data_IF_276908531473
#
_entry.id   IF_276908531473
#
_cell.length_a   1.000
_cell.length_b   1.000
_cell.length_c   1.000
_cell.angle_alpha   90.00
_cell.angle_beta   90.00
_cell.angle_gamma   90.00
#
_symmetry.space_group_name_H-M   'P 1'
#
loop_
_entity.id
_entity.type
_entity.pdbx_description
1 polymer ?
#
# COMPACT_ATOMS: atom_id res chain seq x y z
N UNK A 1 -20.94 17.62 8.11
CA UNK A 1 -20.05 17.60 6.91
C UNK A 1 -19.36 16.21 6.66
N UNK A 2 -19.29 15.48 5.22
CA UNK A 2 -18.36 14.33 5.58
C UNK A 2 -17.19 14.62 5.17
N UNK A 3 -15.95 13.40 5.91
CA UNK A 3 -14.52 14.00 5.36
C UNK A 3 -14.27 15.20 5.72
N UNK A 4 -14.59 15.94 6.44
CA UNK A 4 -13.82 17.07 7.17
C UNK A 4 -13.49 16.85 8.03
N UNK A 5 -11.73 17.47 7.96
CA UNK A 5 -10.94 17.24 9.43
C UNK A 5 -10.90 19.17 9.24
N UNK A 6 -10.54 19.21 11.17
CA UNK A 6 -10.42 20.72 11.48
C UNK A 6 -9.23 20.42 12.63
N UNK A 7 -7.82 21.21 12.33
CA UNK A 7 -6.88 21.00 12.71
C UNK A 7 -6.29 22.30 12.97
N UNK A 8 -5.71 22.67 13.93
CA UNK A 8 -4.98 24.02 13.99
C UNK A 8 -5.59 25.40 13.35
N UNK A 9 -6.82 25.60 13.67
CA UNK A 9 -7.78 26.70 13.19
C UNK A 9 -8.45 26.25 10.90
N UNK A 10 -7.45 25.54 10.79
CA UNK A 10 -7.96 25.14 9.32
C UNK A 10 -8.72 23.75 9.04
N UNK A 11 -9.23 24.02 7.79
CA UNK A 11 -10.36 22.75 7.40
C UNK A 11 -9.52 21.82 6.74
N UNK A 12 -9.86 20.61 6.29
CA UNK A 12 -9.19 20.11 5.14
C UNK A 12 -10.47 18.85 4.91
N UNK A 13 -10.44 18.59 3.62
CA UNK A 13 -11.21 17.53 3.02
C UNK A 13 -10.53 15.82 2.78
N UNK A 14 -10.50 15.15 3.21
CA UNK A 14 -10.10 13.84 3.65
C UNK A 14 -10.22 13.11 2.36
N UNK A 15 -9.77 12.48 1.83
CA UNK A 15 -10.22 11.40 0.77
C UNK A 15 -10.63 11.84 -0.49
N UNK A 16 -10.15 13.23 -0.79
CA UNK A 16 -10.26 13.49 -2.40
C UNK A 16 -9.54 13.62 -3.38
N UNK A 17 -9.57 13.15 -4.42
CA UNK A 17 -8.11 13.44 -5.24
C UNK A 17 -6.81 12.35 -5.20
N UNK A 18 -6.22 12.20 -6.07
CA UNK A 18 -4.87 11.65 -5.90
C UNK A 18 -3.94 12.66 -5.59
N UNK A 19 -3.15 12.33 -4.49
CA UNK A 19 -2.20 13.18 -4.37
C UNK A 19 -0.69 12.99 -5.07
N UNK A 20 0.19 14.02 -5.05
CA UNK A 20 1.00 13.94 -6.13
C UNK A 20 2.00 13.44 -5.06
N UNK A 21 2.98 12.64 -6.02
CA UNK A 21 4.13 11.70 -5.24
C UNK A 21 5.07 13.08 -4.25
N UNK A 22 5.18 13.06 -3.44
CA UNK A 22 6.25 13.34 -2.89
C UNK A 22 7.51 12.64 -2.15
N UNK A 23 8.79 12.80 -2.84
CA UNK A 23 9.62 12.02 -2.39
C UNK A 23 9.81 11.54 -0.79
N UNK A 24 9.35 12.20 0.15
CA UNK A 24 9.21 11.86 1.33
C UNK A 24 8.04 11.77 2.32
N UNK A 25 7.73 11.19 2.86
CA UNK A 25 6.04 10.91 3.85
C UNK A 25 6.36 11.79 4.89
N UNK A 26 7.49 12.64 5.53
CA UNK A 26 7.35 13.67 6.20
C UNK A 26 7.53 15.01 5.79
N UNK A 27 7.56 15.08 4.27
CA UNK A 27 7.53 16.35 3.72
C UNK A 27 6.64 17.34 3.62
N UNK A 28 5.79 17.32 4.25
CA UNK A 28 4.49 18.25 4.25
C UNK A 28 3.59 17.54 5.51
N UNK A 29 2.54 17.65 6.10
CA UNK A 29 1.93 17.17 6.68
C UNK A 29 0.80 16.58 6.67
N UNK A 30 0.52 16.30 5.32
CA UNK A 30 -1.00 15.36 4.41
C UNK A 30 -0.87 13.97 5.20
N UNK A 31 0.38 12.95 5.53
CA UNK A 31 0.48 11.92 6.15
C UNK A 31 -0.27 12.46 7.74
N UNK A 32 0.25 13.33 8.07
CA UNK A 32 -0.39 13.27 9.61
C UNK A 32 -1.67 13.47 9.73
N UNK A 33 -1.95 14.77 8.89
CA UNK A 33 -3.23 15.09 8.68
C UNK A 33 -4.25 13.60 8.44
N UNK A 34 -4.24 12.96 7.73
CA UNK A 34 -4.72 11.33 7.09
C UNK A 34 -4.69 10.64 8.29
N UNK A 35 -3.52 10.80 9.22
CA UNK A 35 -3.41 9.92 10.03
C UNK A 35 -4.85 10.07 11.33
N UNK A 36 -5.00 11.89 11.44
CA UNK A 36 -5.78 12.02 12.12
C UNK A 36 -7.30 11.32 11.88
N UNK A 37 -7.18 11.85 10.76
CA UNK A 37 -8.65 11.05 9.90
C UNK A 37 -9.09 9.56 10.30
N UNK A 38 -8.03 8.73 10.19
CA UNK A 38 -7.73 7.59 10.29
C UNK A 38 -7.86 6.87 11.73
N UNK A 39 -7.41 7.90 12.81
CA UNK A 39 -7.58 7.27 14.22
C UNK A 39 -9.00 7.49 14.54
N UNK A 40 -10.17 8.79 14.07
CA UNK A 40 -11.52 9.02 14.08
C UNK A 40 -11.97 7.91 13.41
N UNK A 41 -12.29 7.57 12.46
CA UNK A 41 -12.58 7.02 11.63
C UNK A 41 -12.79 5.31 12.56
N UNK A 42 -11.30 4.86 13.01
CA UNK A 42 -11.38 3.50 13.84
C UNK A 42 -11.54 3.38 15.40
N UNK A 43 -11.85 5.02 16.01
CA UNK A 43 -12.39 5.08 17.02
C UNK A 43 -13.86 4.75 16.90
N UNK A 44 -14.59 5.37 16.08
CA UNK A 44 -15.57 5.83 15.46
C UNK A 44 -16.46 4.03 15.57
N UNK A 45 -15.40 3.76 14.27
CA UNK A 45 -15.94 2.20 13.72
C UNK A 45 -15.94 1.22 15.33
N UNK A 46 -15.02 1.13 16.16
CA UNK A 46 -14.56 0.00 17.61
C UNK A 46 -15.71 0.81 18.73
N UNK A 47 -16.57 1.96 18.71
CA UNK A 47 -17.50 2.58 19.58
C UNK A 47 -16.43 2.87 20.57
N UNK A 48 -15.14 2.84 20.57
CA UNK A 48 -14.59 3.76 21.52
C UNK A 48 -14.68 5.07 21.83
N UNK A 49 -14.38 5.64 23.23
CA UNK A 49 -13.94 6.84 23.85
C UNK A 49 -13.18 7.50 22.79
N UNK A 50 -13.83 9.04 22.56
CA UNK A 50 -13.22 10.37 21.60
C UNK A 50 -11.99 10.66 22.44
N UNK A 51 -11.91 10.85 23.68
CA UNK A 51 -11.14 10.89 25.08
C UNK A 51 -10.14 9.70 25.27
N UNK A 52 -9.22 9.32 24.57
CA UNK A 52 -8.31 8.13 24.92
C UNK A 52 -7.04 7.85 24.44
N UNK A 53 -6.12 7.11 24.92
CA UNK A 53 -5.25 6.78 24.90
C UNK A 53 -4.40 5.44 23.13
N UNK A 54 -3.54 5.96 22.42
CA UNK A 54 -3.72 5.39 21.77
C UNK A 54 -1.95 4.82 21.50
N UNK A 55 -1.41 3.39 20.71
CA UNK A 55 -0.59 3.79 20.27
C UNK A 55 -0.26 2.90 18.66
N UNK A 56 0.07 3.60 17.82
CA UNK A 56 0.23 3.91 16.63
C UNK A 56 0.97 2.70 15.84
N UNK A 57 0.46 1.68 15.13
CA UNK A 57 1.24 0.80 14.46
C UNK A 57 1.37 1.50 13.18
N UNK A 58 2.13 1.70 12.24
CA UNK A 58 2.57 2.03 10.83
C UNK A 58 3.67 2.14 10.35
N UNK A 59 3.73 1.66 9.03
CA UNK A 59 4.46 1.40 8.03
C UNK A 59 5.46 2.36 7.27
N UNK A 60 6.57 1.65 7.11
CA UNK A 60 7.80 2.41 6.16
C UNK A 60 7.67 1.20 5.16
N UNK A 61 8.11 1.73 3.37
CA UNK A 61 8.96 1.09 2.91
C UNK A 61 9.82 0.08 3.33
N UNK A 62 10.21 -1.33 2.78
CA UNK A 62 12.03 -1.53 3.08
C UNK A 62 12.43 -0.62 3.15
N UNK A 63 12.76 -0.63 1.88
CA UNK A 63 14.24 0.01 0.96
C UNK A 63 14.10 1.69 1.77
N UNK A 64 12.77 2.19 2.49
CA UNK A 64 13.63 3.13 3.21
C UNK A 64 13.24 3.34 4.61
N UNK A 65 12.93 2.03 4.84
CA UNK A 65 12.94 1.85 6.48
C UNK A 65 13.84 2.11 7.46
N UNK A 66 14.89 2.01 7.24
CA UNK A 66 16.42 1.93 8.06
C UNK A 66 16.56 3.70 7.74
N UNK A 67 16.74 4.35 6.91
CA UNK A 67 16.75 5.70 6.69
C UNK A 67 15.58 6.54 7.61
N UNK A 68 14.10 6.02 6.79
CA UNK A 68 13.30 6.87 7.43
C UNK A 68 12.78 6.73 8.57
N UNK A 69 13.00 5.29 9.38
CA UNK A 69 12.09 4.83 10.40
C UNK A 69 12.20 6.38 11.61
N UNK A 70 13.39 6.77 12.08
CA UNK A 70 13.44 7.79 12.77
C UNK A 70 12.66 9.00 12.95
N UNK A 71 12.75 9.76 11.61
CA UNK A 71 12.06 11.01 11.34
C UNK A 71 11.00 10.48 11.17
N UNK A 72 10.19 9.28 10.15
CA UNK A 72 8.77 9.31 10.55
C UNK A 72 8.42 9.12 11.66
N UNK A 73 8.54 8.23 12.54
CA UNK A 73 8.59 8.30 14.17
C UNK A 73 8.66 8.75 14.66
N UNK A 74 9.48 10.35 14.77
CA UNK A 74 9.10 11.90 15.61
C UNK A 74 8.20 12.54 14.70
N UNK A 75 7.91 12.40 13.32
CA UNK A 75 6.87 12.92 12.79
C UNK A 75 5.16 12.38 12.73
N UNK A 76 4.93 11.25 13.61
CA UNK A 76 3.68 10.60 13.91
C UNK A 76 3.98 11.11 15.25
N UNK A 77 5.09 10.80 16.21
CA UNK A 77 5.29 11.13 17.97
C UNK A 77 5.36 12.42 18.35
N UNK A 78 4.48 13.47 17.54
CA UNK A 78 4.81 14.92 18.03
C UNK A 78 4.40 15.01 19.27
N UNK A 79 5.59 15.97 20.15
CA UNK A 79 5.37 16.54 21.58
C UNK A 79 4.17 17.15 21.90
N UNK A 80 3.46 17.89 21.16
CA UNK A 80 2.34 18.59 21.29
C UNK A 80 1.31 17.52 21.68
N UNK A 81 1.18 16.93 22.79
CA UNK A 81 0.08 16.21 23.56
C UNK A 81 -0.43 16.98 24.47
N UNK A 82 -2.11 16.19 24.50
CA UNK A 82 -2.56 15.97 23.59
C UNK A 82 -3.48 16.18 22.48
N UNK A 83 -3.03 15.06 21.29
CA UNK A 83 -3.95 15.47 20.07
C UNK A 83 -4.82 15.93 19.74
N UNK A 84 -5.38 17.12 20.05
CA UNK A 84 -7.02 17.73 19.54
C UNK A 84 -6.90 17.75 18.52
N UNK A 85 -8.48 17.69 17.68
CA UNK A 85 -8.86 17.60 16.25
C UNK A 85 -10.16 17.15 16.42
N UNK A 86 -10.81 17.11 15.30
CA UNK A 86 -12.39 17.66 15.21
C UNK A 86 -12.45 16.89 14.02
N UNK A 87 -13.29 15.98 13.88
CA UNK A 87 -13.45 14.79 12.41
C UNK A 87 -14.86 14.60 12.44
N UNK A 88 -15.76 15.50 11.20
CA UNK A 88 -16.85 15.43 10.83
C UNK A 88 -17.99 15.60 12.08
N UNK A 89 -17.27 17.46 12.45
CA UNK A 89 -18.13 17.95 12.93
C UNK A 89 -18.08 17.43 15.19
N UNK A 90 -17.38 16.12 15.08
CA UNK A 90 -17.27 15.65 16.47
C UNK A 90 -15.61 15.79 16.60
N UNK A 91 -15.41 16.29 18.20
CA UNK A 91 -13.88 16.62 18.49
C UNK A 91 -13.69 15.12 19.42
N UNK A 92 -12.39 15.23 19.10
CA UNK A 92 -11.03 14.32 19.46
C UNK A 92 -9.96 14.53 20.30
N UNK A 93 -9.64 14.32 21.72
CA UNK A 93 -8.48 14.48 22.38
C UNK A 93 -7.85 13.13 22.64
N UNK A 94 -6.47 12.84 21.65
CA UNK A 94 -5.90 11.37 21.89
C UNK A 94 -4.59 11.57 22.39
N UNK A 95 -4.55 10.86 23.12
CA UNK A 95 -3.28 11.08 23.44
C UNK A 95 -2.32 9.73 22.90
N UNK A 96 -0.82 9.81 22.46
CA UNK A 96 -0.59 8.96 21.47
C UNK A 96 0.60 8.77 22.26
N UNK A 97 0.63 7.79 22.99
CA UNK A 97 1.38 6.48 24.29
C UNK A 97 2.60 6.31 23.01
N UNK A 98 3.03 5.68 22.38
CA UNK A 98 3.80 5.29 21.49
C UNK A 98 3.45 5.25 19.87
N UNK A 99 4.36 5.01 19.06
CA UNK A 99 4.77 4.89 17.42
C UNK A 99 5.62 3.71 17.36
N UNK A 100 4.72 2.61 16.82
CA UNK A 100 5.63 1.44 16.47
C UNK A 100 5.94 1.56 14.73
N UNK A 101 6.96 1.19 14.43
CA UNK A 101 7.31 1.64 12.64
C UNK A 101 7.45 0.18 12.54
N UNK A 102 6.97 -0.54 11.52
CA UNK A 102 7.33 -1.96 10.56
C UNK A 102 7.48 -1.84 9.68
N UNK A 103 8.53 -2.90 8.76
CA UNK A 103 8.88 -2.84 7.46
C UNK A 103 7.05 -3.41 6.56
N UNK A 104 7.12 -2.57 5.39
CA UNK A 104 5.84 -3.15 4.91
C UNK A 104 6.79 -4.54 4.30
N UNK A 105 5.01 -5.10 3.73
CA UNK A 105 5.77 -6.31 3.00
C UNK A 105 5.97 -7.38 4.12
N UNK A 106 6.72 -7.18 4.83
CA UNK A 106 7.01 -7.97 5.75
C UNK A 106 6.67 -8.60 7.10
N UNK A 107 5.78 -7.20 7.48
CA UNK A 107 4.55 -7.57 8.77
C UNK A 107 3.28 -8.17 8.10
N UNK A 108 2.89 -8.55 6.83
CA UNK A 108 1.94 -8.98 6.10
C UNK A 108 2.34 -10.52 6.33
N UNK A 109 3.45 -10.96 6.26
CA UNK A 109 4.24 -12.35 6.31
C UNK A 109 3.49 -12.53 7.70
N UNK A 110 3.53 -12.24 8.99
CA UNK A 110 3.01 -12.35 10.16
C UNK A 110 1.59 -13.11 10.43
N UNK A 111 0.96 -12.74 9.80
CA UNK A 111 -0.51 -13.51 9.23
C UNK A 111 -0.61 -14.84 8.25
N UNK A 112 0.68 -14.55 7.95
CA UNK A 112 0.79 -15.79 6.43
C UNK A 112 1.79 -16.39 6.74
N UNK A 113 2.57 -17.46 7.98
CA UNK A 113 3.81 -17.96 7.95
C UNK A 113 4.28 -18.62 7.38
N UNK A 114 3.11 -19.17 6.91
CA UNK A 114 3.12 -20.92 5.85
C UNK A 114 3.82 -20.14 4.25
N UNK A 115 3.34 -18.85 4.52
CA UNK A 115 4.11 -18.55 3.12
C UNK A 115 5.79 -18.16 2.50
N UNK A 116 6.63 -18.47 3.78
CA UNK A 116 7.76 -18.23 4.06
C UNK A 116 8.53 -19.83 4.47
N UNK A 117 7.88 -20.45 5.18
CA UNK A 117 8.61 -21.43 6.48
C UNK A 117 9.92 -22.34 5.84
N UNK A 118 9.58 -22.62 4.65
CA UNK A 118 9.98 -24.18 4.13
C UNK A 118 10.36 -23.48 2.92
N UNK A 119 10.76 -22.17 2.60
CA UNK A 119 11.85 -21.85 1.72
C UNK A 119 12.64 -20.83 2.23
N UNK A 120 14.03 -21.44 1.67
CA UNK A 120 15.04 -20.80 2.13
C UNK A 120 15.60 -19.48 1.03
N UNK A 121 14.65 -18.86 0.28
CA UNK A 121 15.23 -18.03 -0.84
C UNK A 121 13.30 -17.10 -0.72
N UNK A 122 12.94 -15.97 -0.54
CA UNK A 122 11.71 -15.75 -0.93
C UNK A 122 11.95 -14.37 -1.20
N UNK A 123 11.14 -13.92 -2.67
CA UNK A 123 10.83 -12.62 -2.81
C UNK A 123 9.69 -12.05 -2.35
N UNK A 124 9.70 -10.98 -1.83
CA UNK A 124 8.60 -10.01 -1.08
C UNK A 124 8.19 -8.93 -2.31
N UNK A 125 7.20 -8.69 -3.04
CA UNK A 125 7.27 -7.58 -3.84
C UNK A 125 5.62 -6.74 -3.60
N UNK A 126 5.65 -5.49 -2.69
CA UNK A 126 4.66 -4.87 -2.90
C UNK A 126 4.47 -3.94 -3.61
N UNK A 127 3.56 -3.96 -4.45
CA UNK A 127 2.93 -3.15 -5.56
C UNK A 127 1.61 -2.10 -5.09
N UNK A 128 2.39 -0.97 -4.91
CA UNK A 128 1.57 0.23 -4.37
C UNK A 128 1.09 0.98 -5.67
N UNK A 129 0.56 2.10 -5.10
CA UNK A 129 -0.05 2.82 -6.05
C UNK A 129 1.05 3.69 -7.13
N UNK A 130 1.93 3.90 -6.44
CA UNK A 130 3.58 4.60 -6.77
C UNK A 130 4.57 3.81 -7.00
N UNK A 131 5.02 3.12 -6.19
CA UNK A 131 6.18 1.86 -6.15
C UNK A 131 5.54 0.74 -5.96
N UNK A 132 6.90 -0.39 -6.75
CA UNK A 132 7.04 -1.51 -6.47
C UNK A 132 8.27 -1.77 -5.53
N UNK A 133 7.66 -2.18 -4.45
CA UNK A 133 9.19 -2.39 -3.81
C UNK A 133 9.39 -3.92 -3.34
N UNK A 134 10.49 -4.45 -3.46
CA UNK A 134 11.78 -5.38 -3.67
C UNK A 134 12.17 -6.07 -2.43
N UNK A 135 12.40 -7.21 -1.80
CA UNK A 135 12.71 -7.18 -1.07
C UNK A 135 12.84 -9.20 -0.78
N UNK A 136 14.09 -9.69 -0.93
CA UNK A 136 14.48 -11.03 -0.88
C UNK A 136 14.72 -10.98 0.70
N UNK A 137 14.00 -12.31 1.08
CA UNK A 137 14.14 -12.99 2.66
C UNK A 137 14.94 -14.21 2.46
N UNK A 138 15.69 -14.18 3.09
CA UNK A 138 16.52 -15.56 3.12
C UNK A 138 16.82 -16.05 4.34
N UNK A 139 16.10 -17.51 4.53
CA UNK A 139 15.71 -17.95 5.61
C UNK A 139 14.77 -17.27 6.55
N UNK A 140 13.43 -16.91 5.70
CA UNK A 140 12.05 -16.05 6.43
C UNK A 140 13.07 -14.63 7.02
N UNK A 141 14.65 -13.96 6.83
CA UNK A 141 15.15 -13.28 7.40
C UNK A 141 15.01 -12.00 6.31
N UNK A 142 14.50 -10.63 6.42
CA UNK A 142 14.85 -9.83 5.40
C UNK A 142 16.21 -9.39 5.41
N UNK A 143 16.63 -9.28 3.70
CA UNK A 143 18.32 -9.27 3.24
C UNK A 143 17.58 -7.68 2.73
N UNK A 144 18.35 -6.15 3.61
CA UNK A 144 18.17 -5.41 3.29
C UNK A 144 18.76 -5.04 2.00
N UNK A 145 19.99 -5.25 1.93
CA UNK A 145 20.76 -4.96 0.25
C UNK A 145 20.15 -5.63 -0.37
N UNK A 146 19.20 -6.44 -0.63
CA UNK A 146 18.66 -6.65 -1.62
C UNK A 146 17.32 -5.63 -2.62
N UNK A 147 17.29 -4.87 -1.36
CA UNK A 147 15.70 -4.05 -1.58
C UNK A 147 15.98 -3.08 -3.05
N UNK A 148 15.04 -3.10 -3.32
CA UNK A 148 14.84 -2.22 -4.68
C UNK A 148 13.51 -1.35 -3.97
N UNK A 149 13.10 -0.11 -5.08
CA UNK A 149 11.79 0.34 -5.15
C UNK A 149 11.81 0.89 -6.30
N UNK A 150 10.86 0.94 -7.22
CA UNK A 150 10.93 0.71 -8.70
C UNK A 150 9.63 1.50 -9.08
N UNK A 151 9.89 2.85 -9.79
CA UNK A 151 8.59 4.16 -9.94
C UNK A 151 7.80 3.02 -11.18
N UNK A 152 7.15 1.90 -10.72
CA UNK A 152 6.36 1.60 -11.67
C UNK A 152 5.00 0.87 -11.00
N UNK A 153 4.46 1.61 -9.99
CA UNK A 153 3.44 1.87 -9.07
C UNK A 153 1.83 1.53 -10.16
N UNK A 154 1.00 0.89 -9.43
CA UNK A 154 -0.17 0.98 -10.33
C UNK A 154 -0.87 2.07 -11.01
N UNK A 155 -0.46 3.24 -10.56
CA UNK A 155 -0.52 4.36 -11.22
C UNK A 155 -0.26 4.96 -12.01
N UNK A 156 0.92 4.37 -12.72
CA UNK A 156 1.54 4.88 -14.49
C UNK A 156 0.77 3.81 -15.17
N UNK A 157 0.28 2.84 -14.71
CA UNK A 157 -0.57 1.52 -15.72
C UNK A 157 -2.21 2.23 -15.92
N UNK A 158 -2.22 3.04 -15.12
CA UNK A 158 -3.84 3.49 -14.92
C UNK A 158 -3.63 4.56 -16.12
N UNK A 159 -2.61 5.57 -15.93
CA UNK A 159 -2.07 6.86 -17.11
C UNK A 159 -2.00 6.66 -18.41
N UNK A 160 -1.19 5.51 -18.74
CA UNK A 160 -1.03 4.99 -19.91
C UNK A 160 -2.66 4.17 -20.52
N UNK A 161 -3.39 3.41 -19.38
CA UNK A 161 -4.42 2.86 -19.92
C UNK A 161 -5.62 4.21 -20.47
N UNK A 162 -5.60 5.34 -19.63
CA UNK A 162 -6.37 6.16 -20.19
C UNK A 162 -5.61 6.83 -21.10
N UNK A 163 -4.70 6.86 -21.46
CA UNK A 163 -4.24 7.34 -23.04
C UNK A 163 -4.48 6.69 -23.76
N UNK A 164 -4.22 5.36 -23.66
CA UNK A 164 -4.27 4.26 -24.59
C UNK A 164 -5.58 4.49 -24.90
N UNK A 165 -6.70 4.11 -24.44
CA UNK A 165 -8.50 4.31 -24.66
C UNK A 165 -8.55 5.29 -25.35
N UNK A 166 -8.04 6.66 -25.03
CA UNK A 166 -8.39 7.93 -25.64
C UNK A 166 -8.03 8.36 -26.98
N UNK A 167 -7.06 7.79 -26.93
CA UNK A 167 -5.88 7.97 -28.44
C UNK A 167 -6.27 6.33 -29.53
N UNK A 168 -6.73 5.33 -28.85
CA UNK A 168 -7.76 4.53 -30.28
C UNK A 168 -9.60 5.02 -30.12
N UNK A 169 -9.90 5.28 -28.99
CA UNK A 169 -11.71 5.19 -29.47
C UNK A 169 -12.12 6.75 -29.03
N UNK A 170 -11.26 7.57 -28.56
CA UNK A 170 -11.84 9.07 -28.36
C UNK A 170 -12.54 8.88 -27.35
N UNK A 171 -12.53 8.13 -26.34
CA UNK A 171 -13.50 7.81 -25.50
C UNK A 171 -12.50 8.55 -23.87
N UNK A 172 -13.11 8.94 -22.96
CA UNK A 172 -13.03 9.00 -21.40
C UNK A 172 -13.84 8.15 -20.78
N UNK A 173 -12.29 7.03 -19.65
CA UNK A 173 -12.39 6.55 -18.47
C UNK A 173 -12.14 6.93 -17.34
N UNK A 174 -12.95 5.90 -16.34
CA UNK A 174 -12.36 6.95 -14.69
C UNK A 174 -11.93 5.50 -14.44
N UNK A 175 -11.17 5.90 -13.51
CA UNK A 175 -10.00 5.00 -12.52
C UNK A 175 -10.87 3.70 -12.04
N UNK A 176 -12.27 3.79 -11.36
CA UNK A 176 -12.98 2.63 -11.21
C UNK A 176 -13.26 2.09 -11.94
N UNK A 177 -13.29 2.18 -13.69
CA UNK A 177 -13.85 1.94 -14.62
C UNK A 177 -12.66 0.92 -15.31
N UNK A 178 -11.41 1.57 -14.73
CA UNK A 178 -10.34 0.58 -15.32
C UNK A 178 -9.92 -0.57 -14.31
N UNK A 179 -9.80 0.07 -13.44
CA UNK A 179 -9.61 -0.85 -12.44
C UNK A 179 -11.01 -2.26 -11.79
N UNK A 180 -12.06 -1.70 -11.85
CA UNK A 180 -12.82 -3.39 -12.49
C UNK A 180 -12.76 -4.14 -13.55
N UNK A 181 -12.29 -3.86 -14.25
CA UNK A 181 -12.01 -3.99 -16.02
C UNK A 181 -10.39 -4.79 -15.70
N UNK A 182 -9.47 -4.12 -15.06
CA UNK A 182 -8.37 -5.12 -14.75
C UNK A 182 -8.41 -6.61 -13.93
N UNK A 183 -9.41 -5.79 -12.97
CA UNK A 183 -9.85 -6.84 -12.04
C UNK A 183 -10.43 -8.01 -12.77
N UNK A 184 -11.19 -8.21 -13.59
CA UNK A 184 -11.71 -9.08 -14.27
C UNK A 184 -13.24 -8.86 -13.73
N UNK A 185 -13.75 -7.82 -13.03
CA UNK A 185 -15.14 -7.34 -12.73
C UNK A 185 -15.83 -6.87 -13.91
N UNK A 186 -17.30 -7.29 -13.94
CA UNK A 186 -18.37 -6.61 -14.70
C UNK A 186 -18.30 -5.21 -14.49
N UNK A 187 -18.04 -4.72 -15.85
CA UNK A 187 -18.23 -3.39 -16.19
C UNK A 187 -18.94 -2.99 -16.87
N UNK A 188 -19.97 -1.89 -17.70
CA UNK A 188 -20.92 -1.58 -19.08
C UNK A 188 -19.59 -0.31 -19.14
N UNK A 189 -19.51 -0.68 -20.17
CA UNK A 189 -18.51 0.17 -21.66
C UNK A 189 -18.28 -0.46 -22.97
N UNK A 190 -17.74 0.26 -23.42
CA UNK A 190 -17.60 0.03 -24.47
C UNK A 190 -16.43 -1.26 -24.98
N UNK A 191 -17.20 -2.17 -25.65
CA UNK A 191 -16.21 -3.36 -26.32
C UNK A 191 -14.65 -3.13 -26.39
N UNK A 192 -14.22 -2.33 -27.12
CA UNK A 192 -13.19 -2.03 -27.46
C UNK A 192 -12.21 -1.48 -26.45
N UNK A 193 -13.01 -0.41 -26.07
CA UNK A 193 -12.01 -0.01 -24.83
C UNK A 193 -11.88 -0.17 -23.30
N UNK A 194 -12.62 -1.70 -23.18
CA UNK A 194 -12.35 -3.07 -22.41
C UNK A 194 -11.63 -3.75 -22.95
N UNK A 195 -11.26 -4.14 -24.01
CA UNK A 195 -10.34 -4.84 -24.68
C UNK A 195 -8.48 -3.70 -24.31
N UNK A 196 -8.79 -2.80 -24.69
CA UNK A 196 -7.18 -2.08 -24.79
C UNK A 196 -7.32 -2.23 -23.32
N UNK A 197 -8.12 -1.96 -22.37
CA UNK A 197 -7.84 -2.17 -20.68
C UNK A 197 -7.22 -3.72 -20.38
N UNK A 198 -7.92 -4.43 -21.14
CA UNK A 198 -7.26 -5.93 -20.56
C UNK A 198 -5.72 -5.91 -21.01
N UNK A 199 -5.89 -5.66 -22.44
CA UNK A 199 -4.45 -5.58 -22.99
C UNK A 199 -3.22 -4.86 -22.33
N UNK A 200 -3.53 -4.04 -21.63
CA UNK A 200 -2.63 -2.94 -21.35
C UNK A 200 -2.53 -3.41 -19.68
N UNK A 201 -3.26 -4.26 -19.14
CA UNK A 201 -3.11 -5.18 -18.12
C UNK A 201 -2.13 -5.90 -18.13
N UNK A 202 -2.02 -6.82 -19.04
CA UNK A 202 -0.94 -7.78 -19.52
C UNK A 202 0.37 -6.84 -19.43
N UNK A 203 0.23 -5.52 -20.48
CA UNK A 203 1.83 -5.52 -20.26
C UNK A 203 2.25 -4.97 -19.47
N UNK A 204 1.27 -4.03 -18.72
CA UNK A 204 1.98 -4.22 -17.41
C UNK A 204 2.61 -5.22 -16.27
N UNK A 205 1.54 -6.24 -16.10
CA UNK A 205 2.42 -7.39 -15.91
C UNK A 205 3.67 -7.66 -16.24
N UNK A 206 3.59 -7.89 -17.61
CA UNK A 206 5.22 -8.44 -18.43
C UNK A 206 6.54 -6.78 -17.72
N UNK A 207 5.95 -5.76 -17.82
CA UNK A 207 6.59 -4.69 -17.26
C UNK A 207 7.44 -4.31 -15.98
N UNK A 208 6.16 -5.46 -15.25
CA UNK A 208 6.82 -5.52 -13.88
C UNK A 208 7.91 -6.86 -14.12
N UNK A 209 7.14 -7.65 -14.68
CA UNK A 209 8.16 -9.12 -14.43
C UNK A 209 9.48 -8.90 -15.10
N UNK A 210 9.72 -8.05 -15.80
CA UNK A 210 10.90 -7.83 -16.34
C UNK A 210 11.77 -6.72 -15.66
N UNK A 211 11.23 -5.94 -14.92
CA UNK A 211 11.36 -5.07 -14.09
C UNK A 211 12.11 -5.15 -12.86
N UNK A 212 11.80 -6.69 -12.57
CA UNK A 212 11.88 -7.75 -11.25
C UNK A 212 13.10 -8.27 -11.60
N UNK A 213 13.32 -9.01 -12.76
CA UNK A 213 14.38 -9.48 -13.29
C UNK A 213 15.42 -8.64 -13.51
N UNK A 214 15.66 -7.55 -14.31
CA UNK A 214 16.26 -6.65 -14.43
C UNK A 214 17.16 -5.88 -12.91
N UNK A 215 16.16 -5.90 -11.92
CA UNK A 215 16.48 -5.63 -10.43
C UNK A 215 16.96 -6.82 -9.93
N UNK A 216 17.19 -7.73 -10.87
CA UNK A 216 18.26 -9.01 -10.24
C UNK A 216 17.69 -10.29 -9.35
N UNK A 217 16.08 -10.57 -9.89
CA UNK A 217 15.49 -11.65 -9.15
C UNK A 217 14.66 -12.22 -10.10
N UNK A 218 15.09 -13.30 -10.91
CA UNK A 218 14.53 -14.28 -10.91
C UNK A 218 13.46 -14.98 -10.86
N UNK A 219 12.33 -14.69 -10.88
CA UNK A 219 10.68 -14.98 -10.32
C UNK A 219 10.58 -16.37 -11.39
N UNK A 220 11.29 -16.93 -12.03
CA UNK A 220 12.00 -18.61 -12.61
C UNK A 220 12.18 -19.48 -11.53
N UNK A 221 13.25 -18.40 -10.29
CA UNK A 221 14.34 -19.41 -9.92
C UNK A 221 13.66 -19.21 -8.37
N UNK A 222 13.42 -18.11 -8.02
CA UNK A 222 12.74 -17.72 -6.60
C UNK A 222 10.85 -17.70 -6.82
N UNK A 223 11.26 -18.40 -5.47
CA UNK A 223 9.35 -18.06 -4.70
C UNK A 223 8.94 -16.92 -4.57
N UNK A 224 7.93 -15.57 -4.69
CA UNK A 224 7.52 -14.57 -5.15
C UNK A 224 5.95 -14.60 -3.89
N UNK A 225 5.98 -13.88 -2.94
CA UNK A 225 4.89 -13.62 -2.16
C UNK A 225 4.55 -11.86 -2.99
N UNK A 226 3.63 -11.72 -4.13
CA UNK A 226 2.82 -10.35 -4.51
C UNK A 226 2.14 -9.66 -3.45
N UNK A 227 2.31 -8.79 -3.26
CA UNK A 227 1.14 -8.32 -1.72
C UNK A 227 1.18 -6.56 -3.02
N UNK A 228 0.04 -5.39 -2.36
CA UNK A 228 -0.25 -4.38 -2.29
C UNK A 228 -1.65 -4.49 -3.33
N UNK A 229 -1.95 -3.27 -3.33
CA UNK A 229 -3.23 -2.96 -4.28
C UNK A 229 -2.99 -3.61 -5.69
N UNK A 230 -1.86 -3.79 -6.33
CA UNK A 230 -1.47 -4.08 -7.47
C UNK A 230 -1.38 -5.79 -7.47
N UNK A 231 -1.49 -6.22 -6.67
CA UNK A 231 -0.88 -7.60 -6.37
C UNK A 231 -2.52 -8.40 -7.28
N UNK A 232 -4.15 -8.15 -7.35
CA UNK A 232 -4.63 -8.58 -8.11
C UNK A 232 -4.42 -8.78 -9.39
N UNK A 233 -3.88 -7.36 -9.81
CA UNK A 233 -3.41 -7.37 -11.35
C UNK A 233 -2.95 -8.03 -11.73
N UNK A 234 -1.53 -8.54 -10.93
CA UNK A 234 -0.49 -9.43 -11.39
C UNK A 234 -1.28 -10.68 -11.52
N UNK A 235 -2.00 -11.38 -10.36
CA UNK A 235 -2.42 -12.36 -10.39
C UNK A 235 -3.47 -12.33 -11.30
N UNK A 236 -3.91 -11.43 -11.89
CA UNK A 236 -5.28 -11.81 -13.22
C UNK A 236 -4.67 -11.83 -14.68
N UNK A 237 -3.18 -11.35 -14.85
CA UNK A 237 -2.82 -10.94 -15.97
C UNK A 237 -1.31 -11.93 -16.29
N UNK A 238 -0.92 -12.82 -15.15
CA UNK A 238 -0.12 -13.80 -15.30
C UNK A 238 -0.13 -14.69 -15.94
N UNK A 239 0.43 -15.49 -17.07
CA UNK A 239 0.39 -16.69 -17.79
C UNK A 239 0.71 -17.46 -17.46
N UNK A 240 0.62 -18.95 -17.73
CA UNK A 240 1.68 -20.24 -17.52
C UNK A 240 2.86 -19.97 -18.41
N UNK A 241 2.56 -19.14 -19.77
CA UNK A 241 3.90 -18.90 -20.35
C UNK A 241 5.33 -18.05 -19.95
N UNK A 242 4.59 -17.31 -18.43
CA UNK A 242 5.36 -16.65 -17.97
C UNK A 242 6.65 -17.26 -17.51
N UNK A 243 6.66 -19.06 -16.88
CA UNK A 243 7.14 -19.77 -16.52
C UNK A 243 7.44 -19.12 -14.94
N UNK A 244 6.89 -18.63 -13.99
CA UNK A 244 7.23 -18.36 -12.76
C UNK A 244 7.15 -19.48 -12.19
N UNK A 245 8.22 -19.44 -11.16
CA UNK A 245 8.27 -20.86 -10.49
C UNK A 245 6.84 -21.77 -9.49
N UNK A 246 6.45 -20.64 -8.50
CA UNK A 246 5.98 -20.25 -6.73
C UNK A 246 5.34 -18.98 -6.90
N UNK A 247 4.09 -18.67 -7.16
CA UNK A 247 3.17 -16.94 -6.86
C UNK A 247 2.89 -17.36 -5.34
N UNK A 248 2.81 -16.20 -4.38
CA UNK A 248 1.49 -16.42 -3.29
C UNK A 248 0.99 -14.88 -3.57
N UNK A 249 -0.22 -14.45 -3.79
CA UNK A 249 -0.62 -13.24 -3.85
C UNK A 249 -1.79 -12.63 -2.85
N UNK A 250 -0.93 -11.90 -1.72
CA UNK A 250 -1.69 -11.71 -0.93
C UNK A 250 -2.63 -10.39 -0.93
N UNK A 251 -3.49 -10.43 -1.91
CA UNK A 251 -3.96 -9.05 -2.38
C UNK A 251 -5.33 -8.30 -1.39
N UNK A 252 -5.46 -8.66 -0.10
CA UNK A 252 -6.31 -7.93 1.00
C UNK A 252 -5.16 -6.38 1.54
N UNK A 253 -6.18 -5.66 0.76
CA UNK A 253 -5.12 -4.01 0.86
C UNK A 253 -4.75 -4.15 2.49
N UNK A 254 -5.38 -4.76 3.52
CA UNK A 254 -5.07 -4.51 4.87
C UNK A 254 -4.03 -5.32 5.15
N UNK A 255 -3.70 -6.36 4.74
CA UNK A 255 -2.35 -7.41 4.77
C UNK A 255 -1.51 -6.76 6.10
N UNK A 256 -0.51 -5.82 5.64
CA UNK A 256 -0.14 -4.87 6.05
C UNK A 256 -0.48 -4.36 7.64
N UNK A 257 -1.51 -3.52 7.03
CA UNK A 257 -2.03 -2.66 8.82
C UNK A 257 -2.37 -3.94 9.67
N UNK A 258 -2.59 -5.16 9.58
CA UNK A 258 -3.77 -6.01 9.95
C UNK A 258 -2.46 -6.64 10.92
N UNK A 259 -1.19 -7.16 10.03
CA UNK A 259 0.35 -7.69 10.66
C UNK A 259 0.60 -6.25 11.50
N UNK A 260 0.99 -5.29 11.26
CA UNK A 260 1.20 -4.07 12.26
C UNK A 260 0.54 -4.61 13.63
N UNK A 261 -1.10 -4.36 13.86
CA UNK A 261 -1.75 -4.91 14.73
C UNK A 261 -1.63 -6.07 15.33
N UNK A 262 -1.86 -7.04 14.94
CA UNK A 262 -1.02 -8.32 15.46
C UNK A 262 -0.15 -8.26 16.29
N UNK A 263 1.53 -7.78 15.54
CA UNK A 263 3.10 -7.63 15.92
C UNK A 263 2.53 -6.46 17.39
N UNK A 264 1.81 -5.33 17.41
CA UNK A 264 1.47 -4.44 18.49
C UNK A 264 0.93 -5.17 19.86
N UNK A 265 -0.35 -5.87 19.38
CA UNK A 265 -0.84 -6.18 20.16
C UNK A 265 -0.32 -7.65 21.32
N UNK A 266 0.98 -8.53 20.54
CA UNK A 266 1.26 -9.03 21.23
C UNK A 266 2.45 -8.42 22.03
N UNK A 267 2.74 -7.55 21.35
CA UNK A 267 3.97 -6.79 22.59
C UNK A 267 3.23 -5.92 23.99
N UNK A 268 1.98 -5.41 23.65
CA UNK A 268 1.57 -4.99 24.72
C UNK A 268 0.53 -5.72 25.87
N UNK A 269 0.67 -7.00 25.04
CA UNK A 269 -0.07 -7.85 26.36
C UNK A 269 0.66 -8.65 26.88
N UNK A 270 2.28 -8.24 26.92
CA UNK A 270 3.97 -8.92 27.90
C UNK A 270 3.62 -7.73 28.50
#
# INVERSE_FOLDING_TARGET
>A
MQNVLQYNGKFYVCGTGRQTLVRSKTSNDNYYLLTMAAIAQEIRYRRGERKTDVVLAAGLPLASFGREKKGFREYLFRKEQPLRFRYEDESYEIRIQDVKLFPQGYSALALHPECVRDEPSVLLADIGGWTVDLMRLDNSVPNAATCRSLELGVIRCVDEITEQVRRNTGLSVTDIQIERVLNGQSCSMDPAAKEIIIRQGRLYTEKILSAIMEAGFDLKAIPSVIMGGGASILKRHVTPQDGLCRQIYLTDVHANASGYERIVGQMCAK
#
